data_IF_078204609664
#
_entry.id   IF_078204609664
#
_cell.length_a   1.000
_cell.length_b   1.000
_cell.length_c   1.000
_cell.angle_alpha   90.00
_cell.angle_beta   90.00
_cell.angle_gamma   90.00
#
_symmetry.space_group_name_H-M   'P 1'
#
loop_
_entity.id
_entity.type
_entity.pdbx_description
1 polymer ?
#
# COMPACT_ATOMS: atom_id res chain seq x y z
N UNK A 1 5.33 -2.77 11.32
CA UNK A 1 4.82 -1.77 10.81
C UNK A 1 5.35 -1.83 9.28
N UNK A 2 5.22 -1.86 8.46
CA UNK A 2 5.74 -1.55 6.97
C UNK A 2 5.05 -0.90 6.42
N UNK A 3 5.78 0.54 5.60
CA UNK A 3 4.94 1.47 5.13
C UNK A 3 5.39 1.25 3.73
N UNK A 4 4.59 1.14 2.64
CA UNK A 4 4.47 0.57 0.90
C UNK A 4 4.41 1.92 0.32
N UNK A 5 3.19 1.82 -0.70
CA UNK A 5 2.33 2.42 -1.36
C UNK A 5 1.30 1.87 -2.30
N UNK A 6 0.07 2.30 -3.13
CA UNK A 6 -0.58 2.13 -4.16
C UNK A 6 0.11 1.75 -5.51
N UNK A 7 1.35 2.51 -5.45
CA UNK A 7 2.25 1.84 -6.37
C UNK A 7 3.11 0.10 -6.31
N UNK A 8 3.27 -0.27 -5.29
CA UNK A 8 3.41 -1.67 -4.70
C UNK A 8 2.66 -1.99 -5.19
N UNK A 9 1.15 -2.03 -6.08
CA UNK A 9 0.18 -2.87 -6.43
C UNK A 9 -0.25 -2.41 -7.65
N UNK A 10 0.26 -1.21 -8.23
CA UNK A 10 0.67 -1.08 -9.82
C UNK A 10 1.73 0.19 -10.25
N UNK A 11 2.35 -0.53 -10.88
CA UNK A 11 3.74 0.02 -11.14
C UNK A 11 3.52 1.11 -12.32
N UNK A 12 3.93 2.24 -12.40
CA UNK A 12 3.64 3.45 -12.83
C UNK A 12 5.53 3.68 -13.93
N UNK A 13 5.40 4.55 -15.06
CA UNK A 13 6.71 4.42 -16.20
C UNK A 13 7.77 5.51 -15.59
N UNK A 14 6.97 6.59 -15.04
CA UNK A 14 7.83 7.57 -14.83
C UNK A 14 8.97 7.26 -13.15
N UNK A 15 8.18 6.06 -12.17
CA UNK A 15 8.99 5.99 -10.47
C UNK A 15 9.07 4.33 -10.71
N UNK A 16 9.96 3.97 -12.13
CA UNK A 16 10.10 2.10 -11.96
C UNK A 16 11.12 1.78 -10.41
N UNK A 17 12.03 2.45 -10.50
CA UNK A 17 12.64 2.14 -8.95
C UNK A 17 11.80 1.89 -7.89
N UNK A 18 11.27 3.32 -7.96
CA UNK A 18 10.23 3.35 -6.39
C UNK A 18 9.22 2.01 -6.24
N UNK A 19 8.01 1.94 -7.76
CA UNK A 19 7.67 0.75 -8.31
C UNK A 19 7.72 -0.55 -7.59
N UNK A 20 9.20 -0.80 -7.90
CA UNK A 20 9.71 -2.00 -7.55
C UNK A 20 9.86 -2.52 -6.32
N UNK A 21 10.61 -1.15 -5.56
CA UNK A 21 10.77 -1.00 -4.23
C UNK A 21 9.76 -1.46 -3.74
N UNK A 22 8.72 -0.80 -3.73
CA UNK A 22 7.44 -0.95 -2.98
C UNK A 22 6.72 -2.71 -3.25
N UNK A 23 7.15 -2.61 -4.51
CA UNK A 23 6.33 -4.06 -4.45
C UNK A 23 7.06 -5.02 -3.69
N UNK A 24 8.71 -4.95 -3.53
CA UNK A 24 9.06 -5.88 -2.73
C UNK A 24 8.56 -5.96 -1.30
N UNK A 25 8.47 -4.89 -1.28
CA UNK A 25 8.18 -4.25 0.23
C UNK A 25 6.24 -5.06 0.82
N UNK A 26 6.00 -4.85 -0.15
CA UNK A 26 4.75 -5.48 -0.21
C UNK A 26 5.10 -7.28 -0.08
N UNK A 27 5.49 -7.38 -0.97
CA UNK A 27 5.65 -9.12 -1.04
C UNK A 27 6.36 -9.39 0.13
N UNK A 28 7.09 -8.74 0.80
CA UNK A 28 7.95 -8.90 2.23
C UNK A 28 7.09 -8.83 3.42
N UNK A 29 6.54 -7.60 2.95
CA UNK A 29 5.35 -7.66 3.95
C UNK A 29 4.22 -9.08 4.23
N UNK A 30 3.98 -9.54 3.51
CA UNK A 30 2.42 -10.14 3.06
C UNK A 30 3.24 -11.78 3.74
N UNK A 31 4.65 -12.06 2.91
CA UNK A 31 5.00 -13.75 3.53
C UNK A 31 5.64 -13.31 4.85
N UNK A 32 5.93 -12.08 5.59
CA UNK A 32 6.26 -12.41 7.04
C UNK A 32 5.21 -12.12 7.80
N UNK A 33 4.47 -11.53 7.47
CA UNK A 33 2.58 -11.96 7.94
C UNK A 33 2.11 -12.95 8.16
N UNK A 34 2.41 -13.77 7.21
CA UNK A 34 2.28 -15.48 7.34
C UNK A 34 3.05 -16.45 7.50
N UNK A 35 4.55 -15.88 7.71
CA UNK A 35 5.26 -16.84 8.62
C UNK A 35 5.27 -16.94 10.17
N UNK A 36 4.78 -15.28 10.34
CA UNK A 36 4.87 -15.24 11.90
C UNK A 36 3.14 -15.12 12.31
N UNK A 37 2.43 -15.45 12.11
CA UNK A 37 0.82 -15.99 12.39
C UNK A 37 0.60 -16.62 13.51
N UNK A 38 1.61 -17.41 13.62
CA UNK A 38 1.44 -18.58 15.11
C UNK A 38 2.04 -17.95 16.19
N UNK A 39 2.31 -16.22 16.21
CA UNK A 39 3.62 -15.51 17.41
C UNK A 39 2.20 -14.84 17.44
N UNK A 40 2.59 -13.90 18.78
CA UNK A 40 2.32 -12.75 19.08
C UNK A 40 2.56 -11.38 18.44
N UNK A 41 3.12 -11.61 17.31
CA UNK A 41 3.74 -10.24 16.95
C UNK A 41 3.16 -10.30 15.48
N UNK A 42 2.16 -8.71 15.09
CA UNK A 42 1.59 -8.24 14.54
C UNK A 42 2.09 -7.73 12.99
N UNK A 43 2.16 -8.03 12.02
CA UNK A 43 2.73 -7.48 11.23
C UNK A 43 1.48 -6.84 10.22
N UNK A 44 1.72 -5.43 9.47
CA UNK A 44 0.67 -4.41 9.35
C UNK A 44 1.64 -3.77 7.91
N UNK A 45 0.77 -3.69 6.91
CA UNK A 45 0.73 -2.91 5.90
C UNK A 45 0.52 -1.51 5.67
N UNK A 46 1.12 -0.16 5.81
CA UNK A 46 0.77 1.07 5.81
C UNK A 46 0.96 1.58 3.95
N UNK A 47 -0.41 1.44 3.18
CA UNK A 47 -0.07 1.67 1.57
C UNK A 47 -0.99 3.35 1.58
N UNK A 48 -0.04 4.64 2.00
CA UNK A 48 -0.54 5.77 1.84
C UNK A 48 -1.01 5.96 0.16
N UNK A 49 -2.01 6.80 -0.22
CA UNK A 49 -2.66 7.13 -1.20
C UNK A 49 -1.45 8.42 -1.69
N UNK A 50 -1.82 9.12 -2.79
CA UNK A 50 -0.62 10.46 -2.54
C UNK A 50 -1.09 11.40 -1.57
N UNK A 51 -0.61 11.92 -0.94
CA UNK A 51 -0.61 12.79 0.35
C UNK A 51 0.17 13.77 -0.36
N UNK A 52 -0.41 15.01 0.33
CA UNK A 52 -0.13 16.72 0.00
C UNK A 52 1.02 16.27 1.15
N UNK A 53 2.10 16.51 0.75
CA UNK A 53 3.73 16.58 1.64
C UNK A 53 4.51 16.99 1.03
N UNK A 54 6.02 17.58 1.78
CA UNK A 54 7.01 18.25 1.37
C UNK A 54 7.74 17.18 -0.12
N UNK A 55 7.59 15.60 0.22
CA UNK A 55 7.97 14.54 -0.44
C UNK A 55 7.50 14.78 -2.15
N UNK A 56 6.87 15.97 -2.65
CA UNK A 56 6.30 16.08 -3.88
C UNK A 56 6.49 17.31 -4.60
N UNK A 57 7.07 18.04 -3.69
CA UNK A 57 7.52 19.68 -3.80
C UNK A 57 8.35 19.47 -5.18
N UNK A 58 9.43 19.03 -4.59
CA UNK A 58 10.57 18.81 -6.08
C UNK A 58 10.38 17.76 -7.18
N UNK A 59 9.05 17.27 -7.28
CA UNK A 59 8.60 15.89 -8.39
C UNK A 59 8.65 16.66 -9.89
N UNK A 60 9.34 16.62 -10.77
CA UNK A 60 9.24 16.44 -12.03
C UNK A 60 7.75 16.72 -12.90
N UNK A 61 8.04 17.01 -13.97
CA UNK A 61 6.85 17.23 -14.60
C UNK A 61 6.09 16.24 -15.12
N UNK A 62 6.71 15.23 -15.49
CA UNK A 62 5.88 13.42 -15.60
C UNK A 62 5.11 13.54 -14.53
N UNK A 63 5.58 13.39 -12.93
CA UNK A 63 4.50 13.17 -11.99
C UNK A 63 3.32 14.18 -12.06
N UNK A 64 3.83 15.48 -12.32
CA UNK A 64 2.52 16.67 -12.05
C UNK A 64 1.67 16.17 -13.50
N UNK A 65 1.99 15.49 -14.68
CA UNK A 65 1.00 15.54 -16.05
C UNK A 65 0.72 14.21 -15.22
N UNK A 66 1.07 12.92 -14.63
CA UNK A 66 0.62 11.46 -14.18
C UNK A 66 -0.86 11.94 -13.00
N UNK A 67 -0.76 12.96 -12.52
CA UNK A 67 -1.76 13.74 -11.22
C UNK A 67 -2.75 14.01 -11.57
N UNK A 68 -2.36 15.00 -13.25
CA UNK A 68 -3.39 16.05 -13.59
C UNK A 68 -4.36 14.94 -14.49
N UNK A 69 -3.39 14.25 -15.77
CA UNK A 69 -4.34 13.27 -16.30
C UNK A 69 -5.06 12.34 -16.23
N UNK A 70 -4.57 11.77 -14.98
CA UNK A 70 -5.31 10.93 -14.34
C UNK A 70 -6.61 11.18 -13.05
N UNK A 71 -6.63 12.61 -12.72
CA UNK A 71 -7.80 13.79 -11.95
C UNK A 71 -7.61 13.09 -10.70
N UNK A 72 -6.19 13.00 -10.23
CA UNK A 72 -5.62 12.44 -8.93
C UNK A 72 -5.79 13.56 -8.02
N UNK A 73 -6.76 13.34 -6.71
CA UNK A 73 -6.67 14.52 -5.69
C UNK A 73 -5.76 14.17 -4.96
N UNK A 74 -5.18 14.70 -4.54
CA UNK A 74 -4.07 14.41 -3.01
C UNK A 74 -5.06 14.73 -1.57
N UNK A 75 -4.71 13.63 -0.64
CA UNK A 75 -5.25 13.35 0.51
C UNK A 75 -4.41 14.85 1.21
N UNK A 76 -4.71 15.94 1.96
CA UNK A 76 -4.52 15.70 3.54
C UNK A 76 -3.78 15.13 4.23
N UNK A 77 -2.64 15.91 5.06
CA UNK A 77 -1.86 14.99 5.78
C UNK A 77 -2.88 14.35 7.15
N UNK A 78 -3.93 15.50 7.34
CA UNK A 78 -4.65 15.19 8.47
C UNK A 78 -5.71 14.15 8.09
N UNK A 79 -6.22 14.36 6.95
CA UNK A 79 -7.04 13.42 6.47
C UNK A 79 -6.33 11.96 5.88
N UNK A 80 -5.01 12.14 5.64
CA UNK A 80 -4.69 10.67 5.64
C UNK A 80 -4.23 9.71 7.02
N UNK A 81 -3.95 10.52 8.15
CA UNK A 81 -3.76 10.56 9.95
C UNK A 81 -5.33 10.08 9.92
N UNK A 82 -5.94 10.63 9.95
CA UNK A 82 -7.48 10.21 10.56
C UNK A 82 -7.88 8.19 9.64
N UNK A 83 -7.78 8.47 8.26
CA UNK A 83 -8.00 7.08 7.69
C UNK A 83 -6.70 6.19 8.07
N UNK A 84 -5.80 6.75 8.92
CA UNK A 84 -4.43 5.45 9.35
C UNK A 84 -4.98 5.23 10.91
N UNK A 85 -4.87 6.14 11.45
CA UNK A 85 -5.94 5.90 12.71
C UNK A 85 -6.96 4.93 12.98
N UNK A 86 -8.22 5.01 12.20
CA UNK A 86 -9.11 4.54 11.85
C UNK A 86 -9.02 2.98 11.84
N UNK A 87 -7.67 2.51 10.47
CA UNK A 87 -7.59 1.49 10.05
C UNK A 87 -6.83 0.86 11.04
N UNK A 88 -5.93 0.85 12.24
CA UNK A 88 -5.19 0.43 12.83
C UNK A 88 -6.38 0.45 14.25
N UNK A 89 -7.27 0.86 14.32
CA UNK A 89 -8.24 0.74 15.78
C UNK A 89 -8.90 -0.27 15.26
N UNK A 90 -9.46 -0.62 14.00
CA UNK A 90 -10.06 -1.65 13.58
C UNK A 90 -9.34 -3.00 13.52
N UNK A 91 -8.42 -2.61 14.00
CA UNK A 91 -7.55 -4.11 13.09
C UNK A 91 -7.15 -4.43 11.92
N UNK A 92 -6.90 -3.63 11.23
CA UNK A 92 -6.54 -4.53 9.85
C UNK A 92 -4.90 -4.35 9.55
N UNK A 93 -4.93 -5.22 8.86
CA UNK A 93 -3.88 -6.09 8.46
C UNK A 93 -2.78 -5.06 7.07
N UNK A 94 -4.14 -4.36 6.54
CA UNK A 94 -3.32 -3.34 5.70
C UNK A 94 -4.35 -2.36 5.41
N UNK A 95 -3.54 -1.30 5.56
CA UNK A 95 -4.39 -0.06 5.76
C UNK A 95 -4.44 1.35 4.73
N UNK A 96 -5.20 1.52 3.85
CA UNK A 96 -4.76 2.50 2.76
C UNK A 96 -5.93 3.12 2.42
N UNK A 97 -5.80 4.27 2.14
CA UNK A 97 -6.93 4.93 1.45
C UNK A 97 -6.84 5.19 -0.19
N UNK A 98 -8.07 5.81 -0.31
CA UNK A 98 -8.16 6.57 -1.97
C UNK A 98 -7.61 5.51 -2.81
N UNK A 99 -6.84 5.43 -3.87
CA UNK A 99 -6.01 4.83 -5.18
C UNK A 99 -5.44 3.53 -4.02
N UNK A 100 -4.83 3.74 -3.16
CA UNK A 100 -4.17 2.46 -2.14
C UNK A 100 -5.30 1.41 -1.74
N UNK A 101 -6.45 2.31 -1.01
CA UNK A 101 -7.44 1.60 -0.12
C UNK A 101 -7.39 0.26 -1.75
N UNK A 102 -8.25 1.13 -2.80
CA UNK A 102 -8.82 0.31 -4.19
C UNK A 102 -7.72 -0.81 -4.51
N UNK A 103 -6.67 -0.34 -4.58
CA UNK A 103 -5.06 -1.62 -5.30
C UNK A 103 -4.89 -2.75 -3.94
N UNK A 104 -5.56 -2.58 -2.62
CA UNK A 104 -5.13 -3.75 -1.63
C UNK A 104 -6.60 -4.09 -1.73
N UNK A 105 -7.99 -3.93 -2.06
CA UNK A 105 -8.86 -4.56 -2.08
C UNK A 105 -9.20 -5.40 -3.32
N UNK A 106 -8.49 -4.87 -4.56
CA UNK A 106 -8.33 -5.61 -5.62
C UNK A 106 -7.60 -6.75 -5.56
N UNK A 107 -6.46 -6.46 -5.16
CA UNK A 107 -5.40 -7.02 -4.89
C UNK A 107 -5.69 -8.43 -3.89
N UNK A 108 -6.64 -8.41 -2.67
CA UNK A 108 -7.11 -9.32 -1.72
C UNK A 108 -8.31 -10.00 -2.59
N UNK A 109 -9.05 -9.22 -3.18
CA UNK A 109 -10.14 -9.74 -4.28
C UNK A 109 -9.98 -10.91 -5.06
N UNK A 110 -9.16 -10.57 -5.88
CA UNK A 110 -8.37 -11.24 -6.73
C UNK A 110 -7.35 -12.72 -6.36
N UNK A 111 -6.80 -12.40 -5.48
CA UNK A 111 -5.57 -13.47 -5.22
C UNK A 111 -5.61 -14.13 -4.08
N UNK A 112 -6.57 -13.39 -2.68
CA UNK A 112 -6.30 -13.72 -1.51
C UNK A 112 -6.92 -15.05 -1.91
N UNK A 113 -7.45 -15.56 -2.25
CA UNK A 113 -7.89 -17.21 -1.79
C UNK A 113 -6.71 -18.00 -2.04
N UNK A 114 -6.12 -17.98 -2.92
CA UNK A 114 -4.63 -18.68 -4.06
C UNK A 114 -3.39 -18.31 -2.97
N UNK A 115 -3.60 -17.29 -2.70
CA UNK A 115 -2.27 -16.80 -1.20
C UNK A 115 -2.61 -17.98 -0.05
N UNK A 116 -4.15 -17.60 0.50
CA UNK A 116 -4.64 -18.34 1.78
C UNK A 116 -4.01 -19.67 1.47
N UNK A 117 -4.31 -20.47 0.50
CA UNK A 117 -4.04 -22.25 0.03
C UNK A 117 -2.79 -22.27 -0.25
N UNK A 118 -1.93 -21.05 -0.68
CA UNK A 118 -0.38 -21.60 -0.88
C UNK A 118 0.31 -21.08 0.65
N UNK A 119 -0.14 -20.31 1.49
CA UNK A 119 0.27 -20.09 2.66
C UNK A 119 -0.05 -21.07 3.93
N UNK A 120 -1.18 -21.45 3.41
CA UNK A 120 -1.44 -22.53 4.74
C UNK A 120 -1.08 -24.02 4.56
N UNK A 121 -0.26 -24.06 3.15
CA UNK A 121 0.57 -25.74 2.82
C UNK A 121 2.16 -25.55 3.58
N UNK A 122 2.21 -24.59 4.40
CA UNK A 122 3.82 -24.42 5.39
C UNK A 122 3.86 -23.80 6.91
N UNK A 123 2.72 -24.24 7.31
CA UNK A 123 3.05 -24.22 8.97
C UNK A 123 2.81 -25.11 9.95
#
# INVERSE_FOLDING_TARGET
>A
MNVTSGLAYVPVSFAPVYSASMAFSKSFTVSLRDQLRSTNVKVVEIAPPLVQSELHQHQDSKFKDFVKSNNITPLTQDEWIMALEKGLDEGLDEVGAGFSQLCIYKWRETFGSIHAQLSSAKA
#
